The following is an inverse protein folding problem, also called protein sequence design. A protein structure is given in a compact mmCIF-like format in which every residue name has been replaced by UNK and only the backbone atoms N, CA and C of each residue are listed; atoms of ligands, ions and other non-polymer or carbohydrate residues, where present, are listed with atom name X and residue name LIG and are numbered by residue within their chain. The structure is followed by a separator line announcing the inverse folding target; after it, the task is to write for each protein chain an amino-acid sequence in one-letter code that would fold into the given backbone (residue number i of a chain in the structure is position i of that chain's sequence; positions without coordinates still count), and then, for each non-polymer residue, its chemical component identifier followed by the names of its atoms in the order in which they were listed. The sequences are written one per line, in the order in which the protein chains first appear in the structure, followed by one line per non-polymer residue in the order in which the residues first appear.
data_IF_649074914542
#
_entry.id   IF_649074914542
#
_cell.length_a   1.000
_cell.length_b   1.000
_cell.length_c   1.000
_cell.angle_alpha   90.00
_cell.angle_beta   90.00
_cell.angle_gamma   90.00
#
_symmetry.space_group_name_H-M   'P 1'
#
loop_
_entity.id
_entity.type
_entity.pdbx_description
1 polymer ?
#
# COMPACT_ATOMS: atom_id res chain seq x y z
N UNK A 1 -3.06 -4.99 6.12
CA UNK A 1 -3.47 -3.66 6.80
C UNK A 1 -2.49 -2.86 7.91
N UNK A 2 -2.39 -1.99 7.73
CA UNK A 2 -1.81 -1.07 9.03
C UNK A 2 -2.51 -0.41 10.25
N UNK A 3 -2.68 0.20 11.04
CA UNK A 3 -2.59 0.59 12.06
C UNK A 3 -3.44 2.37 11.70
N UNK A 4 -2.82 2.71 10.42
CA UNK A 4 -3.41 3.92 10.19
C UNK A 4 -4.52 3.66 9.01
N UNK A 5 -4.28 3.12 8.04
CA UNK A 5 -5.40 2.55 7.16
C UNK A 5 -6.53 1.72 7.93
N UNK A 6 -6.44 1.27 8.72
CA UNK A 6 -7.35 0.78 9.07
C UNK A 6 -7.88 1.21 9.98
N UNK A 7 -7.52 2.22 11.11
CA UNK A 7 -8.20 3.61 11.84
C UNK A 7 -9.04 4.30 10.31
N UNK A 8 -8.57 4.56 9.40
CA UNK A 8 -9.14 5.71 8.38
C UNK A 8 -10.11 4.52 6.95
N UNK A 9 -10.82 3.29 7.72
CA UNK A 9 -11.68 2.91 6.81
C UNK A 9 -11.03 2.02 5.87
N UNK A 10 -9.98 1.79 5.71
CA UNK A 10 -8.87 1.18 4.74
C UNK A 10 -8.54 1.78 3.58
N UNK A 11 -8.88 3.57 3.62
CA UNK A 11 -8.45 4.39 2.53
C UNK A 11 -6.35 4.50 2.42
N UNK A 12 -6.10 4.69 1.56
CA UNK A 12 -4.41 4.93 1.47
C UNK A 12 -4.45 5.30 0.11
N UNK A 13 -5.05 5.06 -1.15
CA UNK A 13 -4.16 5.33 -2.65
C UNK A 13 -3.69 6.76 -2.69
N UNK A 14 -4.18 7.81 -1.61
CA UNK A 14 -3.56 9.08 -2.42
C UNK A 14 -3.01 9.71 -0.84
N UNK A 15 -2.97 9.08 0.31
CA UNK A 15 -2.34 9.19 1.48
C UNK A 15 -0.62 9.36 1.66
N UNK A 16 -0.30 10.07 2.04
CA UNK A 16 0.89 10.72 1.54
C UNK A 16 2.42 10.48 2.92
N UNK A 17 1.36 10.58 4.53
CA UNK A 17 1.97 9.87 5.47
C UNK A 17 2.39 8.57 5.63
N UNK A 18 2.10 7.75 5.07
CA UNK A 18 1.29 6.00 5.14
C UNK A 18 3.01 5.29 5.45
N UNK A 19 4.07 6.55 5.25
CA UNK A 19 5.22 5.82 5.20
C UNK A 19 5.77 4.61 4.58
N UNK A 20 6.61 3.66 5.42
CA UNK A 20 6.84 2.78 4.73
C UNK A 20 5.59 1.48 4.02
N UNK A 21 4.54 1.67 5.08
CA UNK A 21 3.36 0.79 4.45
C UNK A 21 2.48 1.24 3.20
N UNK A 22 2.78 2.38 2.95
CA UNK A 22 2.70 2.70 1.38
C UNK A 22 2.80 1.77 -0.14
N UNK A 23 3.08 1.06 0.50
CA UNK A 23 3.87 -0.14 -0.37
C UNK A 23 2.51 -0.57 -0.75
N UNK A 24 1.80 -1.33 0.26
CA UNK A 24 0.78 -2.31 0.42
C UNK A 24 -0.32 -1.46 -0.26
N UNK A 25 -0.72 -0.11 -0.29
CA UNK A 25 -1.55 0.49 -1.10
C UNK A 25 -1.48 1.37 -2.57
N UNK A 26 -0.48 2.65 -2.44
CA UNK A 26 -0.07 2.90 -3.79
C UNK A 26 1.38 3.80 -3.49
N UNK A 27 2.55 2.70 -3.64
CA UNK A 27 3.83 3.28 -3.40
C UNK A 27 3.99 4.36 -4.22
N UNK A 28 3.69 5.19 -4.97
CA UNK A 28 4.00 6.53 -5.20
C UNK A 28 3.87 7.49 -4.41
N UNK A 29 3.11 7.39 -3.14
CA UNK A 29 2.96 8.58 -2.43
C UNK A 29 4.13 8.23 -1.43
N UNK A 30 5.00 7.30 -1.36
CA UNK A 30 6.50 7.43 -1.07
C UNK A 30 7.23 8.75 -1.23
N UNK A 31 7.15 9.23 -2.34
CA UNK A 31 7.89 10.21 -3.06
C UNK A 31 7.22 11.18 -2.53
N UNK A 32 6.15 11.89 -2.00
CA UNK A 32 6.01 13.03 -0.95
C UNK A 32 6.19 12.92 0.37
N UNK A 33 6.36 11.52 1.34
CA UNK A 33 6.96 11.30 2.34
C UNK A 33 8.11 12.23 2.75
N UNK A 34 7.90 12.97 4.30
CA UNK A 34 9.16 13.77 4.48
C UNK A 34 10.50 12.96 4.70
N UNK A 35 10.04 11.79 5.05
CA UNK A 35 11.20 11.22 5.49
C UNK A 35 11.80 10.99 4.81
N UNK A 36 13.52 10.19 4.63
CA UNK A 36 14.76 9.31 3.82
C UNK A 36 13.92 8.27 3.46
N UNK A 37 14.01 7.52 4.98
CA UNK A 37 14.24 6.01 4.98
C UNK A 37 12.70 5.51 5.95
N UNK A 38 12.23 4.29 5.85
CA UNK A 38 10.84 4.14 6.78
C UNK A 38 10.98 2.65 7.00
N UNK A 39 10.69 2.39 8.38
CA UNK A 39 10.58 0.84 8.13
C UNK A 39 9.02 0.63 9.31
N UNK A 40 8.23 -0.47 8.74
CA UNK A 40 7.58 -1.02 9.89
C UNK A 40 7.23 -2.37 9.87
N UNK A 41 6.97 -3.01 11.06
CA UNK A 41 6.06 -4.69 11.21
C UNK A 41 4.68 -4.12 12.07
N UNK A 42 3.95 -4.66 11.57
CA UNK A 42 2.61 -4.71 12.27
C UNK A 42 1.80 -6.17 12.18
N UNK A 43 1.18 -6.10 12.98
CA UNK A 43 0.82 -7.71 13.25
C UNK A 43 -0.82 -7.17 13.85
N UNK A 44 -1.83 -7.74 12.86
CA UNK A 44 -3.13 -7.94 13.05
C UNK A 44 -3.51 -9.13 13.60
N UNK A 45 -4.71 -9.52 14.75
CA UNK A 45 -5.18 -10.61 15.14
C UNK A 45 -6.84 -10.46 14.58
N UNK A 46 -7.01 -11.05 13.49
CA UNK A 46 -8.29 -11.09 13.33
C UNK A 46 -9.48 -11.57 13.55
N UNK A 47 -9.58 -12.60 14.20
CA UNK A 47 -10.02 -13.33 15.61
C UNK A 47 -9.33 -14.38 15.93
N UNK A 48 -9.38 -14.88 16.50
CA UNK A 48 -8.99 -15.80 17.77
C UNK A 48 -8.06 -16.70 17.02
N UNK A 49 -7.88 -17.09 15.74
CA UNK A 49 -6.89 -17.77 15.04
C UNK A 49 -6.51 -17.40 13.85
N UNK A 50 -6.98 -16.28 13.33
CA UNK A 50 -6.42 -15.54 11.86
C UNK A 50 -5.23 -14.40 12.49
N UNK A 51 -4.01 -14.56 11.74
CA UNK A 51 -2.85 -13.71 12.26
C UNK A 51 -2.56 -13.54 10.62
N UNK A 52 -2.32 -11.85 10.50
CA UNK A 52 -1.53 -10.91 9.63
C UNK A 52 -0.47 -10.84 10.23
N UNK A 53 0.94 -10.85 9.38
CA UNK A 53 2.14 -10.42 9.62
C UNK A 53 2.62 -9.35 8.44
N UNK A 54 2.41 -8.45 8.71
CA UNK A 54 3.07 -7.61 7.45
C UNK A 54 4.19 -7.13 8.09
N UNK A 55 5.36 -6.80 7.06
CA UNK A 55 6.76 -5.74 7.55
C UNK A 55 6.62 -5.01 6.16
N UNK A 56 7.21 -3.78 5.84
CA UNK A 56 8.11 -2.94 5.12
C UNK A 56 8.86 -1.97 5.28
N UNK A 57 9.57 -1.47 4.35
CA UNK A 57 10.91 -0.69 4.20
C UNK A 57 10.81 0.10 2.99
N UNK A 58 11.28 1.16 3.22
CA UNK A 58 11.33 2.45 1.75
C UNK A 58 12.55 2.86 2.36
N UNK A 59 13.29 3.14 1.01
CA UNK A 59 14.36 4.58 0.76
C UNK A 59 14.47 5.12 -0.15
N UNK A 60 14.14 6.28 0.03
CA UNK A 60 14.34 7.92 -1.29
C UNK A 60 15.33 8.10 -1.07
N UNK A 61 16.09 8.35 -2.86
CA UNK A 61 16.98 8.80 -3.14
C UNK A 61 16.69 10.81 -4.03
N UNK A 62 17.42 11.43 -3.75
CA UNK A 62 17.67 12.51 -4.12
C UNK A 62 17.04 13.59 -3.48
N UNK A 63 17.09 14.83 -3.84
CA UNK A 63 16.55 15.82 -3.20
C UNK A 63 15.70 16.72 -4.31
N UNK A 64 15.82 17.29 -6.06
CA UNK A 64 15.54 17.27 -7.32
C UNK A 64 15.61 15.77 -7.62
N UNK A 65 14.30 15.82 -8.27
CA UNK A 65 14.20 13.99 -9.04
C UNK A 65 13.88 13.10 -8.07
N UNK A 66 13.34 13.12 -6.70
CA UNK A 66 12.90 12.29 -5.93
C UNK A 66 12.08 10.94 -6.11
N UNK A 67 13.44 9.80 -6.48
CA UNK A 67 13.21 8.27 -6.77
C UNK A 67 13.59 7.25 -5.62
N UNK A 68 12.83 5.98 -5.50
CA UNK A 68 13.41 5.28 -4.44
C UNK A 68 12.80 3.95 -4.74
N UNK A 69 13.12 3.19 -3.97
CA UNK A 69 12.84 1.68 -3.49
C UNK A 69 11.68 1.39 -2.53
N UNK A 70 10.80 0.53 -2.40
CA UNK A 70 10.19 0.39 -0.92
C UNK A 70 10.26 -1.42 -1.40
N UNK A 71 10.02 -2.31 -0.08
CA UNK A 71 9.89 -3.70 0.28
C UNK A 71 8.87 -4.08 1.09
N UNK A 72 8.16 -4.95 0.86
CA UNK A 72 7.08 -5.53 1.65
C UNK A 72 6.57 -7.05 1.51
N UNK A 73 6.36 -7.38 2.64
CA UNK A 73 6.12 -8.75 3.30
C UNK A 73 4.76 -8.57 3.61
N UNK A 74 4.03 -9.42 3.43
CA UNK A 74 3.00 -9.83 4.36
C UNK A 74 2.80 -11.54 4.37
N UNK A 75 2.36 -12.19 5.27
CA UNK A 75 2.32 -13.41 5.80
C UNK A 75 1.22 -13.84 6.48
N UNK A 76 0.10 -14.30 5.84
CA UNK A 76 -1.06 -14.42 6.62
C UNK A 76 -0.97 -16.18 7.22
N UNK A 77 -2.01 -16.19 8.12
CA UNK A 77 -1.79 -17.59 8.35
C UNK A 77 -3.24 -17.97 8.55
N UNK A 78 -4.09 -18.94 8.55
CA UNK A 78 -5.15 -19.46 8.57
C UNK A 78 -5.03 -20.02 9.98
N UNK A 79 -6.39 -20.22 11.01
CA UNK A 79 -5.97 -21.60 11.75
C UNK A 79 -5.99 -22.79 11.85
N UNK A 80 -6.08 -23.45 12.44
CA UNK A 80 -6.12 -25.09 12.52
C UNK A 80 -7.75 -25.24 12.46
N UNK A 81 -8.40 -25.17 11.25
CA UNK A 81 -9.44 -26.25 11.07
C UNK A 81 -8.74 -27.58 10.08
N UNK A 82 -9.46 -28.44 10.78
CA UNK A 82 -9.12 -29.88 10.58
C UNK A 82 -7.77 -30.34 10.23
N UNK A 83 -6.98 -29.84 11.06
CA UNK A 83 -5.24 -30.64 10.57
C UNK A 83 -4.53 -29.97 9.80
N UNK A 84 -5.31 -29.36 8.28
CA UNK A 84 -4.71 -28.58 7.70
C UNK A 84 -4.13 -27.16 7.69
N UNK A 85 -3.31 -26.21 7.67
CA UNK A 85 -3.06 -25.02 8.02
C UNK A 85 -2.88 -24.29 6.92
N UNK A 86 -4.12 -23.68 5.90
CA UNK A 86 -3.57 -22.81 4.53
C UNK A 86 -2.60 -21.73 5.01
N UNK A 87 -1.94 -21.21 4.25
CA UNK A 87 -1.15 -20.13 4.99
C UNK A 87 -0.92 -19.12 3.18
N UNK A 88 -0.88 -17.75 3.60
CA UNK A 88 -0.89 -17.01 1.97
C UNK A 88 0.06 -16.07 2.40
N UNK A 89 1.81 -16.20 1.75
CA UNK A 89 2.65 -14.92 1.96
C UNK A 89 2.69 -14.41 0.54
N UNK A 90 2.87 -13.11 0.87
CA UNK A 90 3.34 -12.26 -0.35
C UNK A 90 4.58 -11.25 -0.58
N UNK A 91 5.03 -11.19 -1.35
CA UNK A 91 6.47 -10.22 -1.07
C UNK A 91 6.15 -9.16 -2.25
N UNK A 92 6.78 -7.85 -2.23
CA UNK A 92 5.94 -6.67 -2.64
C UNK A 92 7.93 -6.07 -3.18
N UNK A 93 8.17 -5.77 -4.51
CA UNK A 93 9.65 -4.54 -4.62
C UNK A 93 8.79 -3.81 -5.36
N UNK A 94 8.82 -2.38 -5.12
CA UNK A 94 8.41 -1.03 -5.94
C UNK A 94 9.68 -0.19 -6.30
N UNK A 95 9.31 0.74 -7.23
CA UNK A 95 9.99 1.34 -7.29
C UNK A 95 9.27 3.00 -7.91
N UNK A 96 9.66 3.99 -7.08
CA UNK A 96 8.61 5.23 -7.60
C UNK A 96 9.66 6.15 -7.37
N UNK A 97 8.83 7.31 -8.67
CA UNK A 97 9.48 8.14 -9.24
C UNK A 97 8.49 9.37 -9.42
N UNK A 98 9.27 10.51 -8.98
CA UNK A 98 8.68 12.11 -8.60
C UNK A 98 8.64 12.27 -10.46
N UNK A 99 7.98 12.39 -11.70
CA UNK A 99 8.17 12.37 -12.97
C UNK A 99 7.76 13.64 -13.09
N UNK A 100 7.22 14.64 -12.03
CA UNK A 100 7.60 15.91 -12.12
C UNK A 100 6.90 16.56 -10.69
N UNK A 101 7.13 17.97 -10.35
CA UNK A 101 7.88 18.38 -9.30
C UNK A 101 6.48 17.54 -7.95
N UNK A 102 5.05 17.69 -8.89
CA UNK A 102 3.88 17.48 -8.11
C UNK A 102 3.38 15.64 -8.22
N UNK A 103 3.86 15.18 -9.15
CA UNK A 103 3.28 13.95 -9.92
C UNK A 103 4.60 12.77 -9.81
N UNK A 104 4.12 12.30 -8.89
CA UNK A 104 5.25 10.56 -9.23
C UNK A 104 4.36 9.61 -9.53
N UNK A 105 4.96 8.52 -9.84
CA UNK A 105 4.59 7.26 -10.61
C UNK A 105 5.56 5.99 -9.80
N UNK A 106 4.89 4.72 -9.53
CA UNK A 106 5.37 3.77 -9.23
C UNK A 106 4.86 2.54 -10.04
N UNK A 107 5.94 1.85 -9.90
CA UNK A 107 5.85 0.07 -10.56
C UNK A 107 5.97 -1.02 -9.10
N UNK A 108 4.96 -1.70 -8.50
CA UNK A 108 5.66 -2.66 -7.75
C UNK A 108 4.96 -4.21 -8.73
N UNK A 109 6.20 -4.66 -8.28
CA UNK A 109 6.37 -6.08 -8.47
C UNK A 109 5.65 -6.98 -7.33
N UNK A 110 4.87 -7.62 -7.35
CA UNK A 110 4.20 -8.86 -6.59
C UNK A 110 4.82 -10.35 -6.57
N UNK A 111 5.04 -10.79 -5.71
CA UNK A 111 5.18 -12.50 -5.57
C UNK A 111 3.88 -12.92 -4.75
N UNK A 112 3.04 -13.75 -5.13
CA UNK A 112 2.26 -14.71 -3.76
C UNK A 112 2.46 -16.16 -4.32
N UNK A 113 2.57 -16.46 -3.06
CA UNK A 113 2.24 -18.18 -3.14
C UNK A 113 1.23 -18.38 -2.13
N UNK A 114 0.79 -19.34 -2.16
CA UNK A 114 -0.36 -20.02 -1.28
C UNK A 114 -0.71 -21.49 -1.20
N UNK A 115 -0.30 -21.73 0.17
CA UNK A 115 -0.64 -23.15 0.38
C UNK A 115 -1.87 -23.90 1.20
N UNK A 116 -2.58 -24.38 0.25
CA UNK A 116 -4.11 -24.70 0.71
C UNK A 116 -4.19 -25.69 2.12
N UNK A 117 -3.14 -26.52 2.38
CA UNK A 117 -2.68 -27.35 3.41
C UNK A 117 -1.28 -27.34 4.05
N UNK A 118 -1.03 -28.55 4.74
CA UNK A 118 0.38 -28.09 5.06
C UNK A 118 1.30 -29.23 3.77
N UNK A 119 0.24 -30.12 3.39
CA UNK A 119 1.03 -31.15 2.38
C UNK A 119 0.49 -31.17 1.03
N UNK A 120 -0.07 -30.07 0.76
CA UNK A 120 -0.87 -29.51 -0.68
C UNK A 120 0.63 -28.85 -1.38
N UNK A 121 0.36 -28.53 -2.36
CA UNK A 121 1.23 -28.60 -3.34
C UNK A 121 1.21 -26.72 -3.66
N UNK A 122 2.27 -26.17 -3.33
CA UNK A 122 2.33 -24.31 -3.23
C UNK A 122 1.92 -24.29 -4.65
N UNK A 123 0.79 -23.25 -4.56
CA UNK A 123 0.33 -22.61 -5.82
C UNK A 123 1.32 -20.75 -6.20
N UNK A 124 1.23 -20.62 -6.87
CA UNK A 124 2.14 -19.32 -7.00
C UNK A 124 1.63 -18.41 -8.09
N UNK A 125 1.73 -17.04 -7.40
CA UNK A 125 1.42 -16.02 -9.05
C UNK A 125 2.32 -14.86 -8.52
N UNK A 126 2.55 -13.89 -10.13
CA UNK A 126 2.93 -12.87 -10.48
C UNK A 126 2.15 -12.09 -10.70
N UNK A 127 1.97 -11.03 -10.05
CA UNK A 127 1.52 -9.61 -10.72
C UNK A 127 2.12 -8.36 -10.67
N UNK A 128 1.94 -7.60 -11.10
CA UNK A 128 2.32 -5.98 -11.52
C UNK A 128 0.68 -4.95 -11.04
N UNK A 129 1.56 -3.90 -9.87
CA UNK A 129 0.70 -2.83 -9.99
C UNK A 129 1.45 -1.72 -10.11
N UNK A 130 0.66 -0.41 -10.49
CA UNK A 130 0.65 0.48 -11.04
C UNK A 130 0.24 1.53 -10.23
N UNK A 131 0.62 2.85 -9.71
CA UNK A 131 0.58 3.53 -9.01
C UNK A 131 1.09 4.73 -9.03
N UNK A 132 -0.24 5.99 -9.30
CA UNK A 132 -0.06 7.47 -9.80
C UNK A 132 -0.51 8.23 -8.50
N UNK A 133 0.25 9.46 -7.70
CA UNK A 133 -0.41 10.44 -6.97
C UNK A 133 0.14 11.89 -7.53
N UNK A 134 -0.87 12.61 -7.56
CA UNK A 134 -0.62 13.92 -7.60
C UNK A 134 -0.92 14.25 -6.29
N UNK A 135 0.32 15.06 -6.13
CA UNK A 135 0.10 16.59 -4.37
C UNK A 135 0.53 17.54 -4.65
N UNK A 136 -0.28 18.20 -3.98
CA UNK A 136 0.24 19.43 -3.67
C UNK A 136 -0.10 20.38 -2.33
N UNK A 137 0.61 21.63 -1.60
CA UNK A 137 0.22 22.18 -0.77
C UNK A 137 -0.28 23.39 -1.47
N UNK A 138 -1.10 23.88 -0.43
CA UNK A 138 -1.96 25.39 -0.34
C UNK A 138 -1.82 25.79 0.85
N UNK A 139 -2.02 26.76 0.93
CA UNK A 139 -1.99 27.97 1.95
C UNK A 139 -3.75 27.97 2.14
N UNK A 140 -4.17 28.06 3.42
CA UNK A 140 -5.63 28.06 4.54
C UNK A 140 -5.30 28.57 5.73
N UNK A 141 -5.78 29.56 5.62
CA UNK A 141 -6.14 30.25 6.85
C UNK A 141 -4.88 30.29 7.61
N UNK A 142 -3.57 30.94 6.95
CA UNK A 142 -1.85 31.27 7.31
C UNK A 142 -1.69 29.92 7.21
N UNK A 143 -2.21 28.86 7.43
CA UNK A 143 -1.64 27.33 7.43
C UNK A 143 -0.89 26.56 6.19
N UNK A 144 -0.30 25.91 6.30
CA UNK A 144 0.03 24.64 4.99
C UNK A 144 -0.58 23.74 4.93
N UNK A 145 -2.03 24.09 4.21
CA UNK A 145 -2.76 22.92 4.26
C UNK A 145 -2.41 21.92 2.84
N UNK A 146 -2.54 20.59 2.87
CA UNK A 146 -1.99 19.85 1.42
C UNK A 146 -3.32 19.34 1.06
N UNK A 147 -3.54 19.13 -0.22
CA UNK A 147 -4.44 17.78 -0.84
C UNK A 147 -3.50 17.18 -1.94
N UNK A 148 -3.94 15.76 -2.51
CA UNK A 148 -3.28 14.36 -2.91
C UNK A 148 -4.15 13.76 -3.70
N UNK A 149 -4.67 12.86 -4.95
CA UNK A 149 -5.29 12.38 -5.58
C UNK A 149 -4.23 11.17 -5.99
N UNK A 150 -4.77 10.06 -5.38
CA UNK A 150 -3.90 9.07 -6.20
C UNK A 150 -4.80 7.70 -6.90
N UNK A 151 -4.32 7.20 -8.00
CA UNK A 151 -4.49 6.25 -8.62
C UNK A 151 -3.95 4.74 -8.53
N UNK A 152 -4.39 3.99 -8.75
CA UNK A 152 -4.12 2.30 -8.72
C UNK A 152 -4.71 1.77 -9.50
N UNK A 153 -3.94 0.63 -10.40
CA UNK A 153 -4.46 -0.51 -11.20
C UNK A 153 -3.36 -1.52 -10.07
N UNK A 154 -4.43 -2.51 -9.80
CA UNK A 154 -3.22 -3.29 -8.93
C UNK A 154 -3.95 -4.61 -9.90
N UNK A 155 -2.89 -5.87 -9.18
CA UNK A 155 -3.06 -7.62 -9.73
C UNK A 155 -2.84 -7.61 -11.13
N UNK A 156 -2.46 -6.94 -11.82
CA UNK A 156 -2.15 -7.18 -13.19
C UNK A 156 -1.07 -8.27 -13.34
N UNK A 157 -1.92 -9.47 -13.62
CA UNK A 157 -1.03 -10.26 -13.92
C UNK A 157 -1.64 -11.98 -13.68
N UNK A 158 -0.32 -12.89 -13.95
CA UNK A 158 -0.70 -14.19 -14.15
C UNK A 158 -1.97 -15.00 -12.87
N UNK A 159 -3.08 -15.77 -13.58
CA UNK A 159 -3.88 -16.21 -12.66
C UNK A 159 -3.31 -17.34 -11.50
N UNK A 160 -3.57 -17.26 -9.84
CA UNK A 160 -3.14 -18.56 -9.15
C UNK A 160 -4.09 -19.61 -9.41
N UNK A 161 -3.55 -20.78 -10.01
CA UNK A 161 -4.09 -21.55 -9.07
C UNK A 161 -5.67 -21.70 -10.65
N UNK A 162 -5.31 -21.43 -11.98
CA UNK A 162 -6.32 -21.16 -13.07
C UNK A 162 -7.48 -20.30 -12.91
N UNK A 163 -7.47 -19.44 -11.47
CA UNK A 163 -8.60 -18.66 -10.95
C UNK A 163 -7.70 -17.00 -11.44
N UNK A 164 -8.28 -15.89 -12.22
CA UNK A 164 -7.84 -14.93 -12.13
C UNK A 164 -7.93 -14.09 -10.76
N UNK A 165 -6.41 -13.20 -10.38
CA UNK A 165 -6.48 -12.48 -9.45
C UNK A 165 -7.60 -11.65 -9.43
N UNK A 166 -8.29 -10.80 -8.69
CA UNK A 166 -9.44 -9.55 -9.13
C UNK A 166 -8.27 -8.52 -9.26
N UNK A 167 -8.28 -8.33 -10.95
CA UNK A 167 -7.35 -6.97 -11.09
C UNK A 167 -8.23 -5.97 -10.29
N UNK A 168 -7.50 -4.40 -9.81
CA UNK A 168 -8.47 -3.67 -9.31
C UNK A 168 -8.11 -2.46 -9.77
N UNK A 169 -8.67 -1.45 -10.53
CA UNK A 169 -8.88 0.02 -9.96
C UNK A 169 -8.92 0.92 -9.23
N UNK A 170 -7.76 1.72 -8.44
CA UNK A 170 -8.32 2.45 -7.41
C UNK A 170 -8.35 3.39 -7.72
N UNK A 171 -8.92 4.71 -7.54
CA UNK A 171 -8.93 6.36 -7.02
C UNK A 171 -9.25 6.61 -5.56
N UNK A 172 -8.23 7.63 -5.35
CA UNK A 172 -8.15 7.99 -4.04
C UNK A 172 -8.04 9.72 -3.80
N UNK A 173 -8.70 10.23 -2.96
CA UNK A 173 -8.34 11.63 -2.26
C UNK A 173 -8.40 11.83 -0.95
N UNK A 174 -6.99 12.50 -0.34
CA UNK A 174 -7.11 13.07 0.59
C UNK A 174 -6.75 14.36 0.81
N UNK A 175 -7.31 15.01 1.79
CA UNK A 175 -6.95 16.52 2.35
C UNK A 175 -6.61 16.42 3.37
N UNK A 176 -5.72 16.86 3.65
CA UNK A 176 -4.70 17.17 5.01
C UNK A 176 -5.00 18.94 5.96
N UNK A 177 -5.61 19.01 6.47
CA UNK A 177 -5.79 20.51 7.11
C UNK A 177 -5.51 20.80 8.84
N UNK A 178 -4.05 21.49 8.59
CA UNK A 178 -3.58 21.97 10.18
C UNK A 178 -4.79 23.05 10.35
N UNK A 179 -5.29 22.58 11.39
CA UNK A 179 -5.67 23.64 12.83
C UNK A 179 -4.68 24.68 13.47
N UNK A 180 -4.03 23.70 13.84
CA UNK A 180 -2.94 24.19 15.02
C UNK A 180 -1.40 23.59 14.84
N UNK A 181 -0.33 23.85 15.41
CA UNK A 181 0.74 23.31 15.53
C UNK A 181 0.62 21.89 16.12
N UNK A 182 -0.68 21.48 16.76
CA UNK A 182 -0.84 19.88 17.38
C UNK A 182 -1.86 19.71 16.84
N UNK A 183 -2.76 20.19 16.01
CA UNK A 183 -4.04 19.91 15.74
C UNK A 183 -4.02 19.75 13.99
N UNK A 184 -4.46 18.32 13.70
CA UNK A 184 -4.46 18.25 12.07
C UNK A 184 -5.86 17.17 11.98
N UNK A 185 -6.22 17.54 10.66
CA UNK A 185 -7.34 16.58 10.36
C UNK A 185 -6.84 16.45 8.59
N UNK A 186 -7.34 14.90 8.97
CA UNK A 186 -7.12 14.01 7.27
C UNK A 186 -8.18 13.57 6.85
N UNK A 187 -8.95 13.93 6.30
CA UNK A 187 -10.08 13.27 4.87
C UNK A 187 -9.51 12.76 4.20
N UNK A 188 -9.86 11.18 3.71
CA UNK A 188 -9.32 10.87 2.93
C UNK A 188 -10.86 9.89 2.22
N UNK A 189 -10.89 9.29 1.26
CA UNK A 189 -11.67 8.95 0.41
C UNK A 189 -11.26 7.68 -0.73
N UNK A 190 -11.59 6.74 -0.82
CA UNK A 190 -10.98 5.50 -1.77
C UNK A 190 -12.36 5.15 -2.55
N UNK A 191 -12.27 5.02 -3.73
CA UNK A 191 -12.76 4.13 -4.72
C UNK A 191 -12.57 3.33 -5.48
N UNK A 192 -13.04 1.85 -5.36
CA UNK A 192 -11.91 0.84 -5.80
C UNK A 192 -12.94 0.17 -6.67
N UNK A 193 -13.00 -0.02 -7.50
CA UNK A 193 -13.68 -1.13 -9.03
C UNK A 193 -12.71 -2.35 -9.26
N UNK A 194 -13.48 -3.31 -9.10
CA UNK A 194 -13.09 -4.78 -9.40
C UNK A 194 -13.18 -5.24 -10.73
N UNK A 195 -11.88 -5.48 -11.83
CA UNK A 195 -12.15 -5.80 -13.16
C UNK A 195 -12.88 -7.14 -13.10
N UNK A 196 -13.24 -7.69 -13.98
CA UNK A 196 -14.05 -9.14 -13.86
C UNK A 196 -12.96 -10.05 -14.65
#
# INVERSE_FOLDING_TARGET
PDAQSAGMAGTGLATTDNGSTAIFHNASTIAFSQEVMGASYSYAKINQDYALHSASLFYRIGREGIHGFAVGFRHFKDPKVLEDRPHVWDLEAAYFRNVAKNLSLSLTFRYLQAKAAENADSKNSVCLDFGATYYRNMALLDEMASWSIGFQAANLGKKLDGQKLPARLGLGGTIDLPFSIENRLQVALDFNYLLP
#
